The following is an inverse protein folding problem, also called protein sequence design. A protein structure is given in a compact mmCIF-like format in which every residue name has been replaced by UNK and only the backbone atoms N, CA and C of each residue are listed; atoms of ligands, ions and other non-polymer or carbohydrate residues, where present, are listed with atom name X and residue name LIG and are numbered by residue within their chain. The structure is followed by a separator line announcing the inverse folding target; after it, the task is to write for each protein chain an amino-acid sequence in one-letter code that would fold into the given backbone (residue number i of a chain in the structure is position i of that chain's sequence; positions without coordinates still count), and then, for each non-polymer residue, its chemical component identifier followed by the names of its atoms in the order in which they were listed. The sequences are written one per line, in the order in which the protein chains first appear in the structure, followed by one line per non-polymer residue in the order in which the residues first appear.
data_IF_551132687465
#
_entry.id   IF_551132687465
#
_cell.length_a   1.000
_cell.length_b   1.000
_cell.length_c   1.000
_cell.angle_alpha   90.00
_cell.angle_beta   90.00
_cell.angle_gamma   90.00
#
_symmetry.space_group_name_H-M   'P 1'
#
loop_
_entity.id
_entity.type
_entity.pdbx_description
1 polymer ?
#
# COMPACT_ATOMS: atom_id res chain seq x y z
N UNK A 1 -0.89 6.72 -11.98
CA UNK A 1 -0.34 7.55 -10.90
C UNK A 1 -0.81 7.63 -9.90
N UNK A 2 -0.44 7.64 -8.87
CA UNK A 2 -0.91 7.79 -7.23
C UNK A 2 -1.69 9.38 -6.92
N UNK A 3 -2.45 9.29 -6.57
CA UNK A 3 -3.19 10.76 -6.71
C UNK A 3 -2.48 11.70 -5.46
N UNK A 4 -1.35 10.57 -4.25
CA UNK A 4 -0.53 11.63 -3.37
C UNK A 4 0.20 11.65 -3.22
N UNK A 5 1.18 11.43 -4.48
CA UNK A 5 2.55 10.98 -4.42
C UNK A 5 3.20 12.38 -4.33
N UNK A 6 4.23 12.31 -3.22
CA UNK A 6 5.22 13.13 -3.01
C UNK A 6 4.32 14.45 -1.98
N UNK A 7 3.43 14.25 -1.15
CA UNK A 7 2.53 15.06 -0.79
C UNK A 7 3.24 15.51 0.89
N UNK A 8 4.53 15.14 1.25
CA UNK A 8 5.24 14.94 1.99
C UNK A 8 4.42 14.99 3.53
N UNK A 9 5.13 14.66 4.61
CA UNK A 9 4.48 14.14 5.96
C UNK A 9 3.88 15.39 6.64
N UNK A 10 4.31 16.48 6.91
CA UNK A 10 3.71 18.02 7.24
C UNK A 10 1.85 18.25 6.51
N UNK A 11 1.97 18.04 4.89
CA UNK A 11 0.58 17.90 4.41
C UNK A 11 -0.24 17.28 4.63
N UNK A 12 0.40 15.43 5.00
CA UNK A 12 -0.19 14.70 5.27
C UNK A 12 -0.91 14.70 6.77
N UNK A 13 0.02 15.30 7.44
CA UNK A 13 -0.79 15.81 9.05
C UNK A 13 -1.89 16.55 8.52
N UNK A 14 -1.87 17.24 8.16
CA UNK A 14 -3.07 17.87 7.28
C UNK A 14 -4.23 17.76 7.06
N UNK A 15 -4.32 16.27 6.28
CA UNK A 15 -5.45 16.15 5.62
C UNK A 15 -6.64 15.97 6.14
N UNK A 16 -7.86 16.12 5.61
CA UNK A 16 -9.11 15.57 5.80
C UNK A 16 -9.02 13.86 6.37
N UNK A 17 -9.36 13.62 7.04
CA UNK A 17 -9.26 11.94 7.61
C UNK A 17 -9.55 11.22 6.12
N UNK A 18 -10.71 11.64 5.27
CA UNK A 18 -10.91 10.59 4.36
C UNK A 18 -9.73 10.46 3.27
N UNK A 19 -9.39 11.98 3.17
CA UNK A 19 -8.01 11.96 2.32
C UNK A 19 -6.81 11.40 2.36
N UNK A 20 -6.64 11.16 4.12
CA UNK A 20 -6.03 10.28 4.24
C UNK A 20 -5.67 9.29 4.47
N UNK A 21 -6.86 8.53 4.54
CA UNK A 21 -7.69 7.31 4.60
C UNK A 21 -7.31 6.69 2.84
N UNK A 22 -7.67 7.79 1.96
CA UNK A 22 -7.13 7.42 0.57
C UNK A 22 -5.95 7.37 0.29
N UNK A 23 -5.18 8.03 0.40
CA UNK A 23 -3.39 8.47 0.24
C UNK A 23 -3.18 7.29 0.97
N UNK A 24 -3.45 6.56 2.45
CA UNK A 24 -2.77 5.43 2.92
C UNK A 24 -3.52 3.80 2.21
N UNK A 25 -4.45 4.03 1.53
CA UNK A 25 -5.17 2.99 0.90
C UNK A 25 -4.09 2.98 -0.19
N UNK A 26 -3.94 3.81 -1.12
CA UNK A 26 -2.71 3.67 -2.36
C UNK A 26 -1.77 2.48 -1.60
N UNK A 27 -1.16 2.54 -0.60
CA UNK A 27 -0.25 1.86 -0.45
C UNK A 27 -0.45 0.12 0.00
N UNK A 28 -1.98 -0.27 0.48
CA UNK A 28 -1.95 -1.41 1.26
C UNK A 28 -3.30 -2.11 0.53
N UNK A 29 -4.14 -1.31 0.26
CA UNK A 29 -5.54 -1.89 -0.77
C UNK A 29 -6.08 -2.24 0.60
N UNK A 30 -5.96 -2.03 2.13
CA UNK A 30 -6.97 -1.99 3.11
C UNK A 30 -7.71 -1.08 3.99
N UNK A 31 -8.46 -0.70 4.15
CA UNK A 31 -9.35 0.53 4.55
C UNK A 31 -9.38 0.27 6.43
N UNK A 32 -9.30 -0.71 6.62
CA UNK A 32 -9.05 -1.05 8.33
C UNK A 32 -7.54 -0.63 8.56
N UNK A 33 -6.44 -1.16 7.93
CA UNK A 33 -5.07 -0.74 7.90
C UNK A 33 -5.26 1.19 7.98
N UNK A 34 -5.72 1.37 6.37
CA UNK A 34 -5.54 2.79 6.63
C UNK A 34 -6.32 3.98 7.29
N UNK A 35 -7.28 3.16 7.54
CA UNK A 35 -7.98 4.05 8.68
C UNK A 35 -7.30 4.01 10.14
N UNK A 36 -7.04 2.84 10.38
CA UNK A 36 -5.89 2.69 11.98
C UNK A 36 -4.39 3.99 11.94
N UNK A 37 -4.30 3.57 10.72
CA UNK A 37 -3.16 4.80 10.64
C UNK A 37 -3.38 6.34 10.29
N UNK A 38 -4.05 6.67 9.89
CA UNK A 38 -4.65 7.50 9.78
C UNK A 38 -5.07 8.25 10.69
N UNK A 39 -5.71 7.65 12.01
CA UNK A 39 -6.45 7.78 13.37
C UNK A 39 -5.07 8.00 14.47
N UNK A 40 -3.49 7.99 13.87
CA UNK A 40 -2.46 8.24 15.11
C UNK A 40 -2.05 9.21 14.46
N UNK A 41 -2.50 10.26 13.57
CA UNK A 41 -1.97 11.64 13.10
C UNK A 41 -2.32 12.51 13.95
N UNK A 42 -1.66 14.07 14.33
CA UNK A 42 -0.34 13.98 14.01
C UNK A 42 0.88 13.40 13.92
N UNK A 43 2.09 12.67 13.04
CA UNK A 43 3.32 12.10 13.55
C UNK A 43 3.73 13.26 13.34
N UNK A 44 5.29 13.19 14.14
CA UNK A 44 6.26 13.87 14.12
C UNK A 44 7.33 13.59 12.88
N UNK A 45 7.47 12.38 12.63
CA UNK A 45 8.29 12.37 11.83
C UNK A 45 8.38 11.09 11.00
N UNK A 46 8.97 10.84 9.89
CA UNK A 46 8.43 9.41 9.11
C UNK A 46 8.89 8.36 10.07
N UNK A 47 9.70 8.23 10.92
CA UNK A 47 9.89 7.09 11.94
C UNK A 47 8.14 6.50 12.58
N UNK A 48 7.82 7.27 12.84
CA UNK A 48 6.56 7.29 13.80
C UNK A 48 5.51 7.02 12.91
N UNK A 49 5.35 7.24 11.76
CA UNK A 49 3.97 6.86 10.78
C UNK A 49 4.44 5.45 10.34
N UNK A 50 5.72 4.83 9.95
CA UNK A 50 6.05 3.61 9.74
C UNK A 50 5.91 2.81 10.99
N UNK A 51 6.72 3.02 11.85
CA UNK A 51 6.15 2.35 13.18
C UNK A 51 4.79 1.98 13.71
N UNK A 52 3.57 3.27 12.91
CA UNK A 52 1.92 2.79 13.28
C UNK A 52 1.52 2.23 12.64
N UNK A 53 2.28 2.14 10.93
CA UNK A 53 2.04 1.71 10.22
C UNK A 53 2.31 0.16 10.30
N UNK A 54 3.49 -0.47 11.11
CA UNK A 54 4.20 -1.80 11.08
C UNK A 54 3.04 -2.72 12.12
N UNK A 55 2.87 -2.03 13.21
CA UNK A 55 1.63 -2.00 14.17
C UNK A 55 0.87 -2.76 13.82
N UNK A 56 -0.15 -1.30 12.79
CA UNK A 56 -1.37 -1.74 12.18
C UNK A 56 -1.59 -3.13 11.15
N UNK A 57 -0.29 -2.97 10.68
CA UNK A 57 -0.32 -4.60 9.85
C UNK A 57 -0.98 -5.55 10.45
N UNK A 58 0.31 -5.82 11.43
CA UNK A 58 0.48 -6.73 12.45
C UNK A 58 -0.81 -7.13 13.18
N UNK A 59 -2.28 -6.41 13.67
CA UNK A 59 -3.34 -6.86 14.37
C UNK A 59 -4.15 -6.43 13.06
N UNK A 60 -4.20 -6.89 11.62
CA UNK A 60 -4.77 -6.99 11.00
C UNK A 60 -5.82 -8.75 11.30
N UNK A 61 -6.84 -8.47 11.26
CA UNK A 61 -7.39 -10.28 10.82
C UNK A 61 -6.75 -10.70 9.76
N UNK A 62 -7.29 -12.12 9.66
CA UNK A 62 -7.33 -12.80 8.18
C UNK A 62 -8.02 -12.92 7.26
N UNK A 63 -8.90 -12.28 7.33
CA UNK A 63 -10.02 -11.64 7.02
C UNK A 63 -9.62 -9.95 5.69
N UNK A 64 -9.59 -9.81 6.86
CA UNK A 64 -8.65 -7.93 6.49
C UNK A 64 -7.44 -8.26 5.28
N UNK A 65 -6.32 -9.41 5.40
CA UNK A 65 -5.55 -9.71 5.00
C UNK A 65 -5.91 -10.68 3.49
N UNK A 66 -6.79 -11.36 3.84
CA UNK A 66 -7.28 -12.08 2.26
C UNK A 66 -8.03 -10.91 1.76
N UNK A 67 -8.69 -9.74 1.99
CA UNK A 67 -9.65 -9.21 1.25
C UNK A 67 -8.52 -7.96 -0.13
N UNK A 68 -7.29 -7.71 1.31
CA UNK A 68 -6.70 -6.29 0.85
C UNK A 68 -5.74 -7.21 -0.27
N UNK A 69 -4.86 -8.90 -0.14
CA UNK A 69 -4.05 -9.61 -1.55
C UNK A 69 -5.12 -9.60 -2.72
N UNK A 70 -6.63 -9.78 -2.34
CA UNK A 70 -7.89 -9.56 -3.52
C UNK A 70 -7.47 -8.36 -4.69
N UNK A 71 -6.68 -7.47 -4.01
CA UNK A 71 -6.26 -6.34 -4.88
C UNK A 71 -4.66 -6.18 -5.70
N UNK A 72 -4.32 -7.06 -5.06
CA UNK A 72 -2.90 -6.98 -5.52
C UNK A 72 -2.79 -8.49 -6.77
N UNK A 73 -2.31 -8.31 -7.61
CA UNK A 73 -1.90 -8.93 -8.67
C UNK A 73 -0.82 -10.02 -8.38
N UNK A 74 -1.30 -11.19 -8.89
CA UNK A 74 -0.44 -12.51 -8.86
C UNK A 74 0.56 -12.11 -9.68
N UNK A 75 1.66 -12.50 -8.53
CA UNK A 75 2.90 -12.95 -8.93
C UNK A 75 3.63 -13.63 -9.92
N UNK A 76 4.14 -12.89 -11.13
CA UNK A 76 4.21 -13.13 -12.31
C UNK A 76 3.72 -12.57 -13.60
N UNK A 77 2.29 -11.96 -12.76
CA UNK A 77 1.03 -11.78 -13.90
C UNK A 77 1.65 -10.10 -14.20
N UNK A 78 1.98 -9.63 -15.49
CA UNK A 78 2.29 -8.13 -15.48
C UNK A 78 0.95 -7.40 -15.76
N UNK A 79 0.39 -7.22 -14.74
CA UNK A 79 -0.91 -6.15 -14.95
C UNK A 79 -0.66 -4.66 -15.39
N UNK A 80 -1.49 -3.62 -15.83
CA UNK A 80 -1.01 -2.63 -16.17
C UNK A 80 -0.97 -1.13 -15.17
N UNK A 81 -0.09 -2.23 -14.55
CA UNK A 81 0.35 -1.08 -12.78
C UNK A 81 1.82 -1.03 -12.88
N UNK A 82 1.87 0.17 -12.98
CA UNK A 82 3.59 0.65 -12.79
C UNK A 82 4.39 -0.30 -11.99
N UNK A 83 3.65 0.22 -10.42
CA UNK A 83 4.34 -0.11 -9.25
C UNK A 83 4.68 -1.69 -9.74
N UNK A 84 3.28 -2.38 -9.84
CA UNK A 84 3.50 -3.64 -9.58
C UNK A 84 4.58 -4.47 -10.55
N UNK A 85 4.67 -4.01 -11.97
CA UNK A 85 5.54 -4.00 -12.91
C UNK A 85 6.91 -4.20 -11.99
N UNK A 86 7.03 -2.66 -11.82
CA UNK A 86 8.55 -2.54 -11.39
C UNK A 86 9.14 -3.53 -10.00
N UNK A 87 8.14 -3.56 -9.07
CA UNK A 87 8.51 -4.61 -7.93
C UNK A 87 8.95 -6.02 -8.26
N UNK A 88 8.32 -6.31 -9.61
CA UNK A 88 8.47 -7.89 -9.74
C UNK A 88 9.40 -7.52 -10.97
N UNK A 89 10.06 -6.97 -11.26
CA UNK A 89 11.18 -6.62 -12.55
C UNK A 89 12.25 -7.93 -12.85
N UNK A 90 12.74 -8.35 -11.47
CA UNK A 90 13.66 -9.28 -11.34
C UNK A 90 12.97 -10.88 -11.37
N UNK A 91 11.32 -11.03 -11.71
CA UNK A 91 11.19 -12.41 -11.52
C UNK A 91 11.06 -12.63 -12.90
N UNK A 92 11.81 -13.64 -12.99
CA UNK A 92 12.52 -14.55 -14.28
C UNK A 92 12.36 -16.45 -14.28
N UNK A 93 11.83 -16.28 -15.84
CA UNK A 93 11.93 -18.11 -15.46
C UNK A 93 12.27 -18.33 -17.12
N UNK A 94 12.95 -19.31 -17.46
CA UNK A 94 12.89 -19.90 -19.01
C UNK A 94 12.03 -19.84 -19.53
N UNK A 95 10.74 -20.35 -19.68
CA UNK A 95 9.88 -20.49 -20.33
C UNK A 95 8.96 -18.96 -20.36
N UNK A 96 9.51 -18.48 -21.89
CA UNK A 96 8.99 -18.05 -22.66
C UNK A 96 6.82 -17.78 -22.52
N UNK A 97 6.48 -19.02 -22.11
CA UNK A 97 5.19 -18.88 -22.06
C UNK A 97 4.48 -18.31 -20.80
N UNK A 98 5.43 -18.82 -19.87
CA UNK A 98 5.20 -18.11 -18.40
C UNK A 98 5.14 -17.02 -18.20
N UNK A 99 6.54 -16.12 -18.99
CA UNK A 99 7.34 -14.83 -18.72
C UNK A 99 5.93 -13.45 -19.65
N UNK A 100 5.09 -14.33 -20.66
CA UNK A 100 3.93 -13.60 -21.59
C UNK A 100 3.13 -13.10 -20.72
N UNK A 101 2.43 -13.90 -20.15
CA UNK A 101 1.13 -13.78 -18.84
C UNK A 101 1.57 -12.48 -17.77
#
# INVERSE_FOLDING_TARGET
MLLHQSIGLERFNELPRQKAVHALFECCCSLTWAGWVSDGRPFADHAEILSRAEDAILNLSDEDVERALQCHPPVGVRRNSVPSHLEQCSIWVPDDAVMAT
#
